data_IF_498341823450
#
_entry.id   IF_498341823450
#
_cell.length_a   1.000
_cell.length_b   1.000
_cell.length_c   1.000
_cell.angle_alpha   90.00
_cell.angle_beta   90.00
_cell.angle_gamma   90.00
#
_symmetry.space_group_name_H-M   'P 1'
#
loop_
_entity.id
_entity.type
_entity.pdbx_description
1 polymer ?
#
# COMPACT_ATOMS: atom_id res chain seq x y z
N UNK A 1 16.33 -8.94 7.10
CA UNK A 1 17.31 -9.56 6.72
C UNK A 1 17.25 -11.05 7.46
N UNK A 2 17.74 -11.31 8.30
CA UNK A 2 17.67 -12.93 8.79
C UNK A 2 16.23 -13.55 8.66
N UNK A 3 15.27 -12.20 8.77
CA UNK A 3 13.85 -12.84 9.00
C UNK A 3 13.20 -13.16 7.40
N UNK A 4 13.95 -13.13 6.76
CA UNK A 4 13.28 -13.46 5.09
C UNK A 4 14.32 -14.89 4.85
N UNK A 5 14.97 -15.32 5.95
CA UNK A 5 15.69 -16.97 5.44
C UNK A 5 15.34 -17.50 6.38
N UNK A 6 14.73 -17.31 7.62
CA UNK A 6 14.19 -18.08 8.81
C UNK A 6 13.13 -17.25 9.84
N UNK A 7 12.21 -17.96 10.53
CA UNK A 7 11.06 -17.42 11.25
C UNK A 7 11.53 -18.43 12.92
N UNK A 8 11.32 -17.74 13.60
CA UNK A 8 11.32 -18.12 15.12
C UNK A 8 9.94 -19.36 15.18
N UNK A 9 9.89 -20.08 16.08
CA UNK A 9 8.55 -20.76 15.92
C UNK A 9 7.70 -19.87 16.65
N UNK A 10 7.59 -19.07 17.50
CA UNK A 10 6.67 -17.94 18.23
C UNK A 10 6.37 -17.49 16.59
N UNK A 11 6.43 -17.33 15.52
CA UNK A 11 5.46 -17.20 14.18
C UNK A 11 4.38 -18.29 13.78
N UNK A 12 4.16 -19.08 14.65
CA UNK A 12 4.22 -20.57 13.97
C UNK A 12 1.91 -19.98 13.62
N UNK A 13 1.35 -18.45 14.38
CA UNK A 13 0.59 -17.73 14.66
C UNK A 13 0.06 -17.48 13.23
N UNK A 14 0.71 -17.00 12.46
CA UNK A 14 0.76 -16.34 11.30
C UNK A 14 1.21 -17.13 9.81
N UNK A 15 1.32 -18.75 10.31
CA UNK A 15 1.85 -19.66 9.38
C UNK A 15 0.66 -19.05 7.73
N UNK A 16 -0.56 -18.85 7.66
CA UNK A 16 -1.16 -18.74 7.02
C UNK A 16 -1.21 -17.26 6.77
N UNK A 17 0.25 -16.52 6.30
CA UNK A 17 0.74 -15.19 6.46
C UNK A 17 1.98 -15.04 5.66
N UNK A 18 2.63 -15.70 5.55
CA UNK A 18 4.15 -16.03 5.00
C UNK A 18 4.51 -14.61 3.43
N UNK A 19 3.52 -14.76 2.69
CA UNK A 19 3.98 -13.75 1.65
C UNK A 19 3.74 -12.34 2.10
N UNK A 20 2.80 -11.89 3.46
CA UNK A 20 3.09 -11.04 4.06
C UNK A 20 4.36 -10.82 5.08
N UNK A 21 5.51 -11.66 5.33
CA UNK A 21 6.38 -11.17 5.83
C UNK A 21 7.66 -11.25 4.72
N UNK A 22 6.97 -11.74 3.81
CA UNK A 22 8.60 -11.71 2.82
C UNK A 22 7.89 -10.05 1.95
N UNK A 23 6.86 -9.89 2.14
CA UNK A 23 6.60 -7.91 1.52
C UNK A 23 7.20 -7.11 2.78
N UNK A 24 7.19 -7.34 4.08
CA UNK A 24 6.97 -6.61 4.96
C UNK A 24 8.36 -6.40 5.25
N UNK A 25 9.12 -7.25 5.28
CA UNK A 25 10.83 -7.60 5.29
C UNK A 25 11.68 -7.00 4.11
N UNK A 26 11.04 -7.16 2.66
CA UNK A 26 12.10 -6.87 1.73
C UNK A 26 11.33 -5.17 1.52
N UNK A 27 9.97 -4.84 1.97
CA UNK A 27 9.93 -3.39 1.66
C UNK A 27 10.31 -2.38 3.03
N UNK A 28 10.75 -3.49 4.35
CA UNK A 28 11.66 -2.92 5.24
C UNK A 28 13.00 -2.45 4.55
N UNK A 29 13.43 -3.36 4.30
CA UNK A 29 15.17 -3.44 3.38
C UNK A 29 15.20 -2.27 2.38
N UNK A 30 13.97 -2.49 1.22
CA UNK A 30 13.88 -1.40 0.23
C UNK A 30 13.75 0.18 1.04
N UNK A 31 13.21 0.58 1.73
CA UNK A 31 12.97 1.45 2.20
C UNK A 31 14.22 2.09 2.73
N UNK A 32 15.04 1.33 3.75
CA UNK A 32 16.24 1.59 4.12
C UNK A 32 17.38 1.63 3.37
N UNK A 33 17.23 1.26 1.62
CA UNK A 33 18.11 1.13 0.73
C UNK A 33 19.23 -0.40 0.65
N UNK A 34 18.56 -1.23 1.72
CA UNK A 34 19.36 -2.62 2.24
C UNK A 34 18.98 -3.73 1.48
N UNK A 35 17.98 -3.43 0.30
CA UNK A 35 17.76 -4.54 0.00
C UNK A 35 18.28 -4.86 -1.65
N UNK A 36 18.36 -6.30 -1.71
CA UNK A 36 19.81 -6.43 -2.86
C UNK A 36 18.99 -7.60 -3.75
N UNK A 37 18.33 -6.52 -5.04
CA UNK A 37 17.62 -7.10 -5.52
C UNK A 37 18.15 -8.58 -6.64
N UNK A 38 19.46 -8.28 -6.90
CA UNK A 38 19.87 -9.82 -7.44
C UNK A 38 20.23 -11.08 -6.31
N UNK A 39 20.60 -10.84 -5.26
CA UNK A 39 20.32 -11.69 -4.24
C UNK A 39 18.67 -12.49 -3.85
N UNK A 40 17.42 -11.36 -3.67
CA UNK A 40 16.34 -11.80 -3.05
C UNK A 40 15.72 -12.03 -4.37
N UNK A 41 15.82 -11.43 -5.59
CA UNK A 41 14.32 -11.34 -6.41
C UNK A 41 13.90 -12.99 -7.10
N UNK A 42 15.21 -13.67 -6.93
CA UNK A 42 15.22 -15.27 -7.48
C UNK A 42 14.28 -15.73 -6.49
N UNK A 43 14.95 -15.82 -5.18
CA UNK A 43 14.15 -16.77 -4.05
C UNK A 43 12.72 -15.91 -3.79
N UNK A 44 12.33 -14.63 -3.79
CA UNK A 44 11.33 -14.53 -3.46
C UNK A 44 10.15 -14.81 -4.84
N UNK A 45 10.48 -15.21 -5.92
CA UNK A 45 9.77 -15.13 -6.93
C UNK A 45 9.79 -17.24 -6.84
N UNK A 46 10.58 -17.42 -6.30
CA UNK A 46 11.10 -18.75 -6.63
C UNK A 46 9.97 -19.40 -5.26
N UNK A 47 9.59 -18.48 -3.85
CA UNK A 47 8.98 -19.09 -2.69
C UNK A 47 7.69 -18.56 -3.25
N UNK A 48 7.20 -17.36 -3.80
CA UNK A 48 5.73 -17.28 -3.97
C UNK A 48 5.22 -17.96 -4.89
N UNK A 49 5.85 -18.58 -6.16
CA UNK A 49 5.08 -19.20 -6.87
C UNK A 49 4.81 -20.36 -6.41
N UNK A 50 5.31 -21.17 -5.12
CA UNK A 50 4.57 -21.87 -4.66
C UNK A 50 3.56 -21.92 -3.63
N UNK A 51 3.12 -20.59 -3.93
CA UNK A 51 1.64 -19.95 -3.24
C UNK A 51 1.21 -19.55 -3.75
N UNK A 52 0.98 -19.86 -4.94
CA UNK A 52 0.20 -19.37 -6.40
C UNK A 52 -0.88 -20.55 -6.08
N UNK A 53 -1.83 -19.82 -6.09
CA UNK A 53 -3.02 -21.09 -6.28
C UNK A 53 -3.05 -21.10 -7.82
N UNK A 54 -3.30 -22.96 -8.60
CA UNK A 54 -3.49 -22.95 -9.72
C UNK A 54 -5.25 -22.43 -10.57
N UNK A 55 -6.20 -21.96 -9.60
CA UNK A 55 -6.91 -21.20 -10.12
C UNK A 55 -7.18 -19.68 -9.85
N UNK A 56 -6.16 -19.23 -10.06
CA UNK A 56 -5.24 -17.78 -8.88
C UNK A 56 -5.26 -17.27 -8.12
N UNK A 57 -4.81 -16.00 -7.85
CA UNK A 57 -4.41 -15.70 -6.58
C UNK A 57 -3.49 -16.07 -5.41
N UNK A 58 -2.75 -16.08 -4.61
CA UNK A 58 -1.77 -16.36 -3.60
C UNK A 58 -2.65 -16.82 -1.93
N UNK A 59 -1.95 -17.70 -1.44
CA UNK A 59 -2.23 -18.15 -0.46
C UNK A 59 -1.24 -18.00 0.63
N UNK A 60 -1.88 -18.18 2.08
CA UNK A 60 -1.19 -17.48 2.76
C UNK A 60 0.56 -18.44 3.23
N UNK A 61 0.34 -19.63 2.68
CA UNK A 61 1.85 -20.51 2.79
C UNK A 61 1.13 -21.55 1.34
N UNK A 62 2.59 -22.33 0.74
CA UNK A 62 2.44 -23.37 -0.24
C UNK A 62 0.81 -24.08 0.16
N UNK A 63 0.64 -24.21 -0.92
CA UNK A 63 -0.64 -25.17 -1.14
C UNK A 63 -1.74 -24.43 -0.13
N UNK A 64 -2.00 -23.60 0.23
CA UNK A 64 -3.47 -23.22 1.02
C UNK A 64 -4.04 -22.44 -0.17
N UNK A 65 -5.36 -21.87 0.54
CA UNK A 65 -6.47 -21.53 -0.22
C UNK A 65 -5.98 -20.14 -0.70
N UNK A 66 -5.65 -19.41 -2.10
CA UNK A 66 -6.28 -18.28 -2.50
C UNK A 66 -6.73 -17.12 -1.51
N UNK A 67 -5.95 -16.10 -1.49
CA UNK A 67 -7.31 -15.13 -0.86
C UNK A 67 -6.28 -13.65 -0.82
N UNK A 68 -7.01 -12.70 -1.01
CA UNK A 68 -6.11 -11.03 -1.20
C UNK A 68 -5.84 -10.73 -0.35
N UNK A 69 -5.54 -11.15 0.63
CA UNK A 69 -4.64 -10.15 1.90
C UNK A 69 -3.04 -10.70 1.65
N UNK A 70 -2.77 -11.89 1.35
CA UNK A 70 -1.33 -12.24 0.88
C UNK A 70 -1.50 -12.87 -0.69
N UNK A 71 -2.62 -12.09 -1.70
CA UNK A 71 -2.61 -11.92 -2.43
C UNK A 71 -1.73 -10.89 -3.26
N UNK A 72 -2.85 -9.44 -2.61
CA UNK A 72 -1.63 -8.40 -1.94
C UNK A 72 -0.10 -8.39 -1.88
N UNK A 73 0.20 -9.10 -0.69
CA UNK A 73 1.55 -9.13 -0.10
C UNK A 73 2.42 -9.73 -1.26
N UNK A 74 2.08 -10.91 -1.94
CA UNK A 74 2.90 -11.32 -3.00
C UNK A 74 3.09 -10.73 -3.53
N UNK A 75 2.13 -9.95 -4.94
CA UNK A 75 2.17 -8.90 -5.71
C UNK A 75 2.91 -7.95 -5.46
N UNK A 76 2.87 -7.28 -4.31
CA UNK A 76 3.80 -6.48 -4.00
C UNK A 76 5.17 -6.40 -3.77
N UNK A 77 5.43 -7.71 -2.97
CA UNK A 77 6.86 -8.31 -2.86
C UNK A 77 7.30 -8.65 -4.36
N UNK A 78 6.75 -9.12 -5.01
CA UNK A 78 7.44 -8.99 -6.84
C UNK A 78 7.11 -8.19 -7.40
N UNK A 79 6.99 -7.05 -7.00
CA UNK A 79 7.01 -5.59 -7.69
C UNK A 79 8.16 -5.31 -6.73
N UNK A 80 8.70 -5.54 -5.93
CA UNK A 80 9.57 -4.64 -5.02
C UNK A 80 11.04 -5.62 -5.42
N UNK A 81 10.69 -6.46 -5.57
CA UNK A 81 11.78 -7.69 -6.36
C UNK A 81 12.33 -7.65 -7.61
N UNK A 82 11.40 -6.29 -8.73
CA UNK A 82 12.27 -5.62 -9.61
C UNK A 82 13.10 -6.49 -10.74
N UNK A 83 12.37 -7.72 -10.71
CA UNK A 83 12.36 -8.27 -11.98
C UNK A 83 11.99 -9.27 -12.91
N UNK A 84 12.12 -9.31 -13.90
CA UNK A 84 11.40 -9.97 -14.89
C UNK A 84 10.97 -11.22 -14.41
N UNK A 85 12.30 -11.92 -13.98
CA UNK A 85 11.75 -13.11 -13.21
C UNK A 85 10.96 -12.84 -12.26
N UNK A 86 10.90 -12.46 -11.01
CA UNK A 86 9.64 -11.80 -10.46
C UNK A 86 7.84 -11.47 -11.06
N UNK A 87 8.05 -10.98 -12.26
CA UNK A 87 7.15 -10.33 -13.02
C UNK A 87 6.51 -11.91 -13.54
N UNK A 88 7.31 -12.62 -14.35
CA UNK A 88 6.46 -13.66 -14.73
C UNK A 88 6.35 -14.75 -14.25
N UNK A 89 6.32 -14.71 -12.37
CA UNK A 89 5.91 -15.86 -11.65
C UNK A 89 4.37 -15.36 -11.52
N UNK A 90 3.86 -14.43 -11.49
CA UNK A 90 2.48 -14.53 -11.46
C UNK A 90 1.51 -15.49 -13.07
N UNK A 91 1.04 -15.56 -13.17
CA UNK A 91 -0.39 -16.18 -13.86
C UNK A 91 -1.39 -14.94 -14.14
N UNK A 92 -1.04 -13.71 -14.87
CA UNK A 92 -1.98 -13.17 -14.95
C UNK A 92 -3.66 -13.99 -14.93
N UNK A 93 -3.08 -14.31 -16.23
CA UNK A 93 -4.98 -15.03 -16.53
C UNK A 93 -5.99 -15.74 -15.40
N UNK A 94 -5.50 -16.54 -14.42
CA UNK A 94 -5.66 -16.85 -13.35
C UNK A 94 -6.08 -15.89 -12.72
N UNK A 95 -4.84 -15.29 -12.27
CA UNK A 95 -5.20 -13.76 -11.35
C UNK A 95 -6.75 -12.95 -11.70
N UNK A 96 -6.72 -12.77 -12.96
CA UNK A 96 -7.77 -12.28 -13.52
C UNK A 96 -9.12 -12.93 -13.28
N UNK A 97 -9.30 -14.10 -13.26
CA UNK A 97 -10.66 -15.37 -13.22
C UNK A 97 -10.65 -15.01 -11.51
N UNK A 98 -9.25 -15.07 -10.78
CA UNK A 98 -9.73 -14.76 -9.23
C UNK A 98 -10.19 -13.93 -8.70
N UNK A 99 -9.56 -12.46 -9.09
CA UNK A 99 -10.25 -10.97 -8.95
C UNK A 99 -11.56 -10.97 -9.40
N UNK A 100 -12.54 -11.85 -10.09
CA UNK A 100 -13.59 -11.40 -10.51
C UNK A 100 -14.40 -12.63 -9.99
N UNK A 101 -13.90 -13.36 -9.59
CA UNK A 101 -14.65 -14.26 -8.50
C UNK A 101 -14.81 -13.76 -7.37
N UNK A 102 -13.62 -13.35 -6.81
CA UNK A 102 -14.22 -12.86 -5.37
C UNK A 102 -14.69 -10.91 -6.06
N UNK A 103 -15.23 -10.64 -7.04
CA UNK A 103 -15.95 -9.21 -7.07
C UNK A 103 -17.53 -9.76 -6.31
N UNK A 104 -18.28 -9.05 -5.54
CA UNK A 104 -19.17 -8.73 -5.31
C UNK A 104 -20.25 -8.36 -6.02
N UNK A 105 -21.65 -8.67 -6.45
CA UNK A 105 -22.38 -8.20 -7.08
C UNK A 105 -22.97 -6.31 -6.48
N UNK A 106 -22.78 -6.35 -5.38
CA UNK A 106 -22.75 -5.03 -4.81
C UNK A 106 -21.30 -4.22 -4.68
N UNK A 107 -20.70 -4.23 -5.55
CA UNK A 107 -19.28 -3.63 -5.78
C UNK A 107 -18.03 -3.71 -4.74
N UNK A 108 -18.09 -4.82 -4.02
CA UNK A 108 -17.19 -5.32 -3.03
C UNK A 108 -16.61 -6.11 -3.12
N UNK A 109 -15.67 -6.83 -2.75
CA UNK A 109 -15.25 -8.57 -2.89
C UNK A 109 -14.77 -8.80 -1.48
N UNK A 110 -15.06 -10.12 -1.60
CA UNK A 110 -14.92 -11.38 -0.99
C UNK A 110 -13.78 -11.56 -0.58
N UNK A 111 -12.95 -11.92 0.59
CA UNK A 111 -11.44 -11.99 0.78
C UNK A 111 -10.74 -13.45 0.15
N UNK A 112 -11.80 -14.29 0.27
CA UNK A 112 -11.45 -15.09 -0.45
C UNK A 112 -12.74 -16.09 -1.03
N UNK A 113 -12.66 -17.37 -1.15
CA UNK A 113 -13.96 -18.45 -1.50
C UNK A 113 -14.93 -18.34 0.01
N UNK A 114 -16.00 -17.96 0.01
CA UNK A 114 -16.54 -18.20 1.19
C UNK A 114 -16.35 -17.15 2.12
N UNK A 115 -15.25 -16.41 2.31
CA UNK A 115 -14.64 -15.54 3.02
C UNK A 115 -15.88 -14.13 3.57
N UNK A 116 -14.89 -13.56 4.00
CA UNK A 116 -15.18 -12.10 4.84
C UNK A 116 -15.83 -11.03 3.28
N UNK A 117 -16.32 -10.18 3.57
CA UNK A 117 -16.54 -8.79 2.62
C UNK A 117 -16.20 -7.82 3.24
N UNK A 118 -15.12 -6.57 2.82
CA UNK A 118 -15.07 -5.74 3.66
C UNK A 118 -13.89 -5.23 2.62
N UNK A 119 -13.45 -3.71 3.08
CA UNK A 119 -12.93 -2.25 2.32
C UNK A 119 -11.67 -3.17 2.02
N UNK A 120 -10.60 -4.60 3.14
CA UNK A 120 -9.55 -4.73 2.45
C UNK A 120 -9.86 -5.51 1.09
N UNK A 121 -10.79 -6.01 1.00
CA UNK A 121 -10.77 -6.61 -0.41
C UNK A 121 -10.49 -6.07 -1.46
N UNK A 122 -11.86 -5.06 -1.34
CA UNK A 122 -11.51 -3.94 -2.41
C UNK A 122 -10.11 -3.18 -3.01
N UNK A 123 -9.61 -3.10 -1.58
CA UNK A 123 -8.08 -2.49 -1.77
C UNK A 123 -6.97 -3.45 -2.28
N UNK A 124 -7.65 -4.30 -1.89
CA UNK A 124 -6.59 -5.39 -2.45
C UNK A 124 -6.99 -6.10 -3.85
N UNK A 125 -8.26 -6.56 -3.91
CA UNK A 125 -8.38 -6.68 -5.59
C UNK A 125 -7.93 -5.72 -6.61
N UNK A 126 -8.10 -3.95 -6.13
CA UNK A 126 -7.79 -2.92 -6.90
C UNK A 126 -6.38 -2.84 -7.22
N UNK A 127 -5.45 -2.82 -5.86
CA UNK A 127 -3.96 -2.10 -6.23
C UNK A 127 -3.54 -3.66 -7.02
N UNK A 128 -3.95 -4.92 -6.71
CA UNK A 128 -3.36 -6.06 -7.31
C UNK A 128 -3.86 -5.90 -9.13
N UNK A 129 -5.03 -5.86 -9.46
CA UNK A 129 -5.20 -5.37 -10.39
C UNK A 129 -4.50 -4.57 -11.06
N UNK A 130 -4.27 -3.35 -10.51
CA UNK A 130 -3.40 -2.01 -10.94
C UNK A 130 -1.72 -2.60 -11.40
N UNK A 131 -1.23 -2.94 -10.20
CA UNK A 131 -0.09 -3.37 -10.06
C UNK A 131 0.28 -4.11 -11.69
N UNK A 132 -0.48 -5.55 -11.89
CA UNK A 132 -0.34 -6.28 -12.68
C UNK A 132 -1.26 -5.78 -14.17
N UNK A 133 -1.62 -4.49 -14.11
CA UNK A 133 -2.27 -3.70 -15.46
C UNK A 133 -3.92 -4.70 -15.86
N UNK A 134 -4.30 -5.37 -14.81
CA UNK A 134 -5.60 -6.41 -15.36
C UNK A 134 -6.77 -5.43 -14.84
N UNK A 135 -6.67 -4.47 -14.39
CA UNK A 135 -8.13 -3.15 -14.42
C UNK A 135 -8.81 -3.35 -15.64
N UNK A 136 -10.17 -3.76 -15.82
CA UNK A 136 -11.02 -3.38 -16.31
C UNK A 136 -12.57 -2.87 -16.04
N UNK A 137 -12.89 -2.00 -17.03
CA UNK A 137 -14.47 -1.98 -16.49
C UNK A 137 -15.57 -2.57 -15.76
N UNK A 138 -14.95 -3.56 -15.96
CA UNK A 138 -16.31 -5.11 -15.58
C UNK A 138 -15.42 -4.88 -13.65
N UNK A 139 -14.31 -5.04 -13.34
CA UNK A 139 -13.71 -5.65 -12.57
C UNK A 139 -14.12 -4.17 -11.48
N UNK A 140 -13.71 -2.68 -12.16
CA UNK A 140 -14.11 -1.55 -11.63
C UNK A 140 -16.11 -1.69 -11.19
N UNK A 141 -16.71 -1.68 -12.03
CA UNK A 141 -18.13 -1.63 -11.75
C UNK A 141 -18.93 -1.76 -9.87
N UNK A 142 -19.45 -0.64 -9.48
CA UNK A 142 -20.28 -0.96 -8.48
C UNK A 142 -19.13 -0.29 -7.16
N UNK A 143 -18.01 -0.66 -7.71
CA UNK A 143 -16.59 -0.14 -6.54
C UNK A 143 -17.00 1.22 -5.99
N UNK A 144 -16.92 2.19 -6.82
CA UNK A 144 -17.19 3.39 -6.23
C UNK A 144 -18.78 3.64 -5.51
N UNK A 145 -19.40 3.05 -5.36
CA UNK A 145 -20.61 2.86 -4.85
C UNK A 145 -20.47 2.08 -3.22
N UNK A 146 -19.90 1.38 -3.48
CA UNK A 146 -19.61 0.59 -2.53
C UNK A 146 -18.95 0.90 -1.40
N UNK A 147 -17.58 1.18 -1.85
CA UNK A 147 -16.70 2.35 -0.83
C UNK A 147 -17.59 3.69 -0.59
N UNK A 148 -18.47 4.16 -1.21
CA UNK A 148 -18.96 5.59 -0.80
C UNK A 148 -20.11 5.23 0.09
N UNK A 149 -21.03 3.63 -0.04
CA UNK A 149 -21.48 3.23 1.28
C UNK A 149 -20.57 3.41 2.83
N UNK A 150 -19.49 3.00 2.57
CA UNK A 150 -18.55 2.88 3.85
C UNK A 150 -18.22 3.86 4.23
N UNK A 151 -18.02 5.30 3.59
CA UNK A 151 -17.49 6.40 4.02
C UNK A 151 -18.98 6.90 5.31
N UNK A 152 -18.25 6.63 6.62
CA UNK A 152 -19.28 7.37 7.50
C UNK A 152 -19.57 8.81 8.49
N UNK A 153 -20.45 9.02 8.97
CA UNK A 153 -20.76 10.43 9.40
C UNK A 153 -19.66 10.79 10.44
N UNK A 154 -18.79 9.94 10.51
CA UNK A 154 -17.51 10.97 10.87
C UNK A 154 -16.15 11.40 10.09
N UNK A 155 -16.49 10.95 8.32
CA UNK A 155 -15.67 11.44 7.46
C UNK A 155 -14.67 10.57 6.85
N UNK A 156 -14.35 9.21 8.27
CA UNK A 156 -13.42 8.47 7.39
C UNK A 156 -14.60 7.36 7.03
N UNK A 157 -13.81 6.44 6.17
CA UNK A 157 -14.48 5.06 6.29
C UNK A 157 -13.97 3.60 6.50
N UNK A 158 -15.27 2.90 6.90
CA UNK A 158 -15.36 1.96 7.82
C UNK A 158 -14.81 0.42 6.86
N UNK A 159 -14.83 -0.62 7.68
CA UNK A 159 -14.43 -1.66 7.21
C UNK A 159 -15.89 -2.44 6.35
N UNK A 160 -16.97 -2.04 6.75
CA UNK A 160 -18.50 -2.24 5.67
C UNK A 160 -19.67 -0.77 6.35
N UNK A 161 -20.58 -1.32 5.54
CA UNK A 161 -21.70 0.04 5.71
C UNK A 161 -22.14 -0.17 6.87
N UNK A 162 -22.29 1.26 7.65
CA UNK A 162 -22.94 1.17 8.91
C UNK A 162 -21.45 1.03 10.28
N UNK A 163 -20.75 0.91 10.14
CA UNK A 163 -19.63 0.47 10.93
C UNK A 163 -18.50 2.03 11.09
N UNK A 164 -17.69 1.71 12.20
CA UNK A 164 -16.82 2.84 12.95
C UNK A 164 -15.67 3.38 11.58
N UNK A 165 -15.36 4.56 11.48
CA UNK A 165 -13.99 4.79 10.68
C UNK A 165 -13.06 4.43 11.04
N UNK A 166 -12.37 4.00 10.39
CA UNK A 166 -10.68 3.52 10.61
C UNK A 166 -9.42 3.58 10.08
N UNK A 167 -8.32 3.73 10.43
CA UNK A 167 -7.56 4.35 9.73
C UNK A 167 -6.83 3.47 8.26
N UNK A 168 -7.16 1.90 8.48
CA UNK A 168 -6.65 0.69 7.53
C UNK A 168 -8.11 0.73 6.99
N UNK A 169 -8.71 1.16 7.00
CA UNK A 169 -9.80 1.22 5.59
C UNK A 169 -10.44 1.72 5.31
N UNK A 170 -10.01 3.63 5.96
CA UNK A 170 -9.66 4.43 5.48
C UNK A 170 -9.16 4.91 3.79
N UNK A 171 -7.71 4.53 4.33
CA UNK A 171 -6.83 4.18 3.60
C UNK A 171 -7.00 3.37 2.47
N UNK A 172 -7.49 2.04 2.91
CA UNK A 172 -7.87 0.98 1.64
C UNK A 172 -8.75 1.36 0.46
N UNK A 173 -10.13 2.64 1.35
CA UNK A 173 -10.93 3.22 0.64
C UNK A 173 -10.73 3.89 -0.38
N UNK A 174 -9.90 4.97 0.23
CA UNK A 174 -9.34 6.31 -0.76
C UNK A 174 -8.02 5.40 -1.45
N UNK A 175 -7.34 5.09 -1.23
CA UNK A 175 -6.22 3.89 -2.51
C UNK A 175 -6.89 3.59 -3.59
N UNK A 176 -7.83 2.61 -3.47
CA UNK A 176 -8.64 2.37 -4.17
C UNK A 176 -9.64 2.95 -5.26
N UNK A 177 -10.01 3.73 -4.78
CA UNK A 177 -10.58 5.01 -5.72
C UNK A 177 -9.84 5.81 -6.43
N UNK A 178 -8.28 6.41 -5.81
CA UNK A 178 -7.53 7.25 -6.25
C UNK A 178 -6.88 6.50 -7.58
N UNK A 179 -6.55 5.22 -7.53
CA UNK A 179 -6.14 4.20 -8.29
C UNK A 179 -7.04 4.16 -9.70
N UNK A 180 -8.39 3.96 -9.45
CA UNK A 180 -9.44 3.93 -10.42
C UNK A 180 -9.68 5.61 -10.72
N UNK A 181 -8.93 6.53 -10.57
CA UNK A 181 -9.66 7.98 -10.59
C UNK A 181 -11.03 8.44 -10.24
N UNK A 182 -11.79 8.00 -9.24
CA UNK A 182 -12.96 7.70 -8.90
C UNK A 182 -13.43 8.61 -7.37
N UNK A 183 -12.10 9.01 -7.08
CA UNK A 183 -12.42 9.46 -5.62
C UNK A 183 -13.32 10.73 -5.57
N UNK A 184 -13.90 10.78 -6.66
CA UNK A 184 -15.04 11.91 -6.48
C UNK A 184 -16.44 11.46 -6.01
N UNK A 185 -16.32 9.85 -5.62
CA UNK A 185 -17.45 8.91 -4.83
C UNK A 185 -17.91 9.12 -3.56
N UNK A 186 -16.47 10.19 -2.38
CA UNK A 186 -16.18 10.60 -1.49
C UNK A 186 -16.55 11.99 -1.03
N UNK A 187 -17.08 12.61 0.08
CA UNK A 187 -16.83 13.38 0.76
C UNK A 187 -15.48 13.91 1.00
N UNK A 188 -14.80 14.22 0.42
CA UNK A 188 -12.99 14.50 0.53
C UNK A 188 -13.02 15.63 1.80
N UNK A 189 -13.57 16.52 1.57
CA UNK A 189 -13.58 18.04 2.86
C UNK A 189 -13.88 17.22 4.06
N UNK A 190 -14.90 16.40 4.18
CA UNK A 190 -15.39 15.45 5.70
C UNK A 190 -13.87 14.93 5.97
N UNK A 191 -13.55 13.93 4.92
CA UNK A 191 -12.84 12.98 5.01
C UNK A 191 -10.99 13.56 5.66
N UNK A 192 -10.59 14.55 5.01
CA UNK A 192 -9.64 15.58 5.28
C UNK A 192 -9.79 16.21 6.59
N UNK A 193 -10.94 16.63 7.47
CA UNK A 193 -11.41 16.98 8.22
C UNK A 193 -11.52 15.85 9.36
N UNK A 194 -11.89 14.47 9.19
CA UNK A 194 -11.22 13.06 9.89
C UNK A 194 -10.01 12.98 10.38
N UNK A 195 -9.06 13.15 9.27
CA UNK A 195 -8.27 12.97 8.98
C UNK A 195 -6.83 13.51 10.12
N UNK A 196 -7.16 14.74 9.63
CA UNK A 196 -6.51 15.56 10.64
C UNK A 196 -6.79 15.71 12.31
N UNK A 197 -7.90 15.05 12.56
CA UNK A 197 -7.96 14.84 13.88
C UNK A 197 -7.40 13.55 14.50
N UNK A 198 -6.92 12.60 13.32
CA UNK A 198 -6.32 11.18 13.91
C UNK A 198 -4.93 11.15 14.52
N UNK A 199 -4.20 12.77 14.28
CA UNK A 199 -2.83 12.87 14.79
C UNK A 199 -2.71 13.36 16.35
N UNK A 200 -1.77 12.47 17.20
CA UNK A 200 -1.99 12.59 18.64
C UNK A 200 -1.35 14.08 19.01
N UNK A 201 -2.22 15.15 19.81
CA UNK A 201 -0.76 16.12 20.11
C UNK A 201 0.09 16.10 21.09
N UNK A 202 0.06 14.77 21.69
CA UNK A 202 1.00 14.79 22.52
C UNK A 202 1.67 13.46 22.35
N UNK A 203 1.14 12.67 22.21
CA UNK A 203 2.79 11.59 21.41
C UNK A 203 3.45 11.85 19.95
N UNK A 204 2.55 12.33 18.62
CA UNK A 204 2.63 13.05 17.53
C UNK A 204 2.25 11.69 16.51
N UNK A 205 2.19 10.53 17.11
CA UNK A 205 2.34 9.66 16.46
C UNK A 205 0.24 9.33 15.99
N UNK A 206 -0.22 8.61 15.08
CA UNK A 206 -1.40 8.44 14.64
C UNK A 206 -2.34 7.62 15.64
N UNK A 207 -3.86 7.98 16.02
CA UNK A 207 -4.50 6.61 16.19
C UNK A 207 -5.38 6.37 15.21
N UNK A 208 -5.70 5.23 15.17
CA UNK A 208 -6.46 4.52 14.33
C UNK A 208 -7.88 4.86 14.25
N UNK A 209 -8.69 5.38 15.14
CA UNK A 209 -10.05 5.66 15.56
C UNK A 209 -10.29 6.89 16.74
N UNK A 210 -11.23 7.45 16.72
CA UNK A 210 -11.44 8.19 17.88
C UNK A 210 -11.54 7.62 19.00
N UNK A 211 -10.51 8.48 20.01
CA UNK A 211 -10.86 7.84 21.26
C UNK A 211 -10.07 6.68 21.59
N UNK A 212 -8.95 6.38 20.80
CA UNK A 212 -8.11 4.57 20.99
C UNK A 212 -7.00 5.57 21.01
N UNK A 213 -5.59 4.57 21.41
CA UNK A 213 -4.49 4.71 21.44
C UNK A 213 -3.26 5.36 20.21
N UNK A 214 -2.47 5.77 20.47
CA UNK A 214 -1.91 6.28 19.52
C UNK A 214 -0.75 4.36 19.12
N UNK A 215 -0.43 4.28 18.09
CA UNK A 215 -0.11 3.26 17.39
C UNK A 215 1.25 3.10 15.81
N UNK A 216 1.71 2.97 16.17
CA UNK A 216 3.20 3.10 15.16
C UNK A 216 2.67 2.08 13.64
N UNK A 217 1.93 1.72 13.78
CA UNK A 217 1.42 0.78 11.68
C UNK A 217 0.29 2.05 11.55
N UNK A 218 -0.12 3.00 12.20
CA UNK A 218 -0.97 4.06 11.67
C UNK A 218 -0.05 5.49 11.28
N UNK A 219 0.84 5.08 11.34
CA UNK A 219 1.83 6.36 10.85
C UNK A 219 2.10 6.09 9.09
N UNK A 220 1.77 5.18 8.45
CA UNK A 220 1.57 4.82 7.27
C UNK A 220 -0.10 4.66 6.92
N UNK A 221 -1.13 4.26 7.65
CA UNK A 221 -2.81 4.09 7.59
C UNK A 221 -3.43 5.23 7.51
N UNK A 222 -2.81 6.29 8.45
CA UNK A 222 -3.40 7.24 8.44
C UNK A 222 -2.41 9.03 7.76
N UNK A 223 -1.17 8.20 7.82
CA UNK A 223 -0.26 9.60 7.31
C UNK A 223 -0.28 8.78 5.50
N UNK A 224 -0.19 8.37 4.98
CA UNK A 224 -0.46 8.02 3.84
C UNK A 224 -1.63 8.72 3.10
N UNK A 225 -2.73 8.78 3.63
CA UNK A 225 -4.13 9.64 3.51
C UNK A 225 -4.35 11.07 2.98
N UNK A 226 -2.79 11.77 3.62
CA UNK A 226 -2.86 13.24 2.95
C UNK A 226 -2.29 13.04 2.03
N UNK A 227 -1.23 12.60 1.22
CA UNK A 227 -1.32 12.80 0.22
C UNK A 227 -2.12 11.85 -1.07
N UNK A 228 -3.24 10.98 -0.40
CA UNK A 228 -3.85 10.33 -1.24
C UNK A 228 -4.82 11.62 -1.37
N UNK A 229 -5.18 12.09 -0.46
CA UNK A 229 -6.24 13.14 -0.70
C UNK A 229 -5.69 14.06 -1.49
N UNK A 230 -4.78 14.59 -1.19
CA UNK A 230 -3.97 16.23 -2.71
C UNK A 230 -4.22 15.37 -3.85
N UNK A 231 -4.26 13.88 -4.04
CA UNK A 231 -4.28 13.51 -5.24
C UNK A 231 -5.94 13.41 -5.86
N UNK A 232 -6.21 12.70 -4.43
CA UNK A 232 -7.97 12.97 -5.06
C UNK A 232 -8.57 14.57 -5.27
N UNK A 233 -8.14 15.06 -4.66
CA UNK A 233 -8.46 16.93 -5.18
C UNK A 233 -8.18 17.14 -5.81
N UNK A 234 -6.86 17.03 -6.70
CA UNK A 234 -6.29 17.19 -8.01
C UNK A 234 -7.37 16.46 -9.70
N UNK A 235 -8.20 15.15 -8.64
CA UNK A 235 -8.62 14.19 -10.01
C UNK A 235 -9.25 15.00 -9.91
N UNK A 236 -10.43 15.73 -8.80
CA UNK A 236 -11.15 16.66 -9.24
C UNK A 236 -11.21 18.27 -9.81
N UNK A 237 -10.23 18.18 -9.88
CA UNK A 237 -9.52 19.29 -10.48
C UNK A 237 -9.68 21.10 -9.70
N UNK A 238 -9.92 20.13 -8.23
CA UNK A 238 -10.07 21.24 -6.84
C UNK A 238 -8.47 21.28 -6.80
N UNK A 239 -7.99 22.69 -6.62
CA UNK A 239 -6.85 22.89 -6.19
C UNK A 239 -7.46 23.59 -4.95
N UNK A 240 -6.53 22.85 -3.85
CA UNK A 240 -6.61 22.59 -2.05
C UNK A 240 -5.42 23.59 -1.69
N UNK A 241 -5.13 24.62 -1.36
CA UNK A 241 -3.97 25.13 -0.14
C UNK A 241 -3.52 24.40 0.21
N UNK A 242 -1.93 24.01 0.14
CA UNK A 242 -1.21 23.03 0.63
C UNK A 242 -0.51 23.96 2.24
N UNK A 243 -0.51 23.20 2.97
CA UNK A 243 0.09 23.81 4.19
C UNK A 243 1.49 24.41 3.94
N UNK A 244 2.74 25.10 4.26
CA UNK A 244 4.25 25.58 4.07
C UNK A 244 5.07 24.40 4.33
N UNK A 245 4.72 24.02 5.07
CA UNK A 245 5.55 23.29 5.89
C UNK A 245 5.10 21.62 6.01
N UNK A 246 4.92 21.50 4.51
CA UNK A 246 4.26 19.88 4.21
C UNK A 246 2.97 19.40 4.76
N UNK A 247 2.53 18.27 4.14
CA UNK A 247 0.68 17.55 4.08
C UNK A 247 0.24 18.09 5.44
N UNK A 248 -1.14 17.82 5.42
CA UNK A 248 -2.47 18.68 6.09
C UNK A 248 -1.83 17.55 7.60
N UNK A 249 -0.91 17.11 8.17
CA UNK A 249 -0.28 16.66 9.38
C UNK A 249 0.92 17.25 9.39
N UNK A 250 1.39 17.38 10.72
CA UNK A 250 2.17 17.63 11.44
C UNK A 250 3.83 16.42 11.02
N UNK A 251 4.89 16.58 10.20
CA UNK A 251 5.61 15.43 9.78
C UNK A 251 6.19 15.80 10.65
N UNK A 252 7.25 16.50 11.56
CA UNK A 252 8.13 16.46 12.35
C UNK A 252 7.58 15.59 14.01
N UNK A 253 6.46 16.13 14.02
CA UNK A 253 6.00 15.32 15.37
C UNK A 253 6.00 13.55 15.31
N UNK A 254 5.25 13.43 14.60
CA UNK A 254 4.89 11.77 13.31
C UNK A 254 6.73 10.93 13.60
N UNK A 255 7.65 11.69 12.98
CA UNK A 255 9.09 11.50 12.61
C UNK A 255 9.88 11.42 14.27
N UNK A 256 9.52 12.10 15.11
CA UNK A 256 10.06 12.23 16.15
C UNK A 256 9.23 11.13 17.27
N UNK A 257 7.71 11.00 16.95
CA UNK A 257 7.47 9.53 17.65
C UNK A 257 8.10 8.53 17.22
N UNK A 258 8.37 7.96 15.61
CA UNK A 258 9.00 6.84 15.75
C UNK A 258 9.95 6.81 16.02
N UNK A 259 10.99 7.66 15.76
CA UNK A 259 12.28 7.71 16.04
C UNK A 259 12.31 7.48 17.62
N UNK A 260 11.77 7.83 18.37
CA UNK A 260 12.03 8.06 20.20
C UNK A 260 10.92 6.90 20.74
N UNK A 261 10.11 6.71 20.19
CA UNK A 261 9.19 5.35 20.93
C UNK A 261 8.98 4.16 20.28
N UNK A 262 8.96 4.13 19.13
CA UNK A 262 8.82 2.73 18.42
C UNK A 262 9.79 2.39 18.01
N UNK A 263 11.24 2.20 18.01
CA UNK A 263 12.58 2.06 18.07
C UNK A 263 12.41 0.81 19.18
N UNK A 264 12.83 -0.26 18.69
CA UNK A 264 13.25 -1.03 19.55
C UNK A 264 14.42 -1.47 20.12
N UNK A 265 15.63 -1.27 20.68
CA UNK A 265 16.86 -1.20 20.98
C UNK A 265 17.56 -2.66 20.23
N UNK A 266 16.80 -4.03 20.00
CA UNK A 266 17.98 -5.01 19.73
C UNK A 266 17.10 -4.82 17.84
N UNK A 267 16.76 -4.19 17.34
CA UNK A 267 16.39 -3.64 15.78
C UNK A 267 14.88 -4.21 15.84
N UNK A 268 14.31 -3.08 14.53
CA UNK A 268 12.79 -3.69 14.64
C UNK A 268 11.68 -2.02 15.13
N UNK A 269 11.02 -2.41 14.58
CA UNK A 269 10.13 -1.25 14.98
C UNK A 269 8.60 -1.78 15.80
N UNK A 270 8.21 -1.41 16.75
CA UNK A 270 7.00 -1.70 17.49
C UNK A 270 5.93 -0.59 17.74
N UNK A 271 4.77 -1.08 17.62
CA UNK A 271 3.01 -0.45 18.13
C UNK A 271 3.84 0.80 19.26
N UNK A 272 4.04 0.60 19.83
CA UNK A 272 4.37 1.46 21.38
C UNK A 272 5.21 1.18 22.32
N UNK A 273 5.80 2.65 22.94
CA UNK A 273 6.46 1.57 24.36
C UNK A 273 6.40 0.51 24.79
N UNK A 274 6.42 -0.72 25.69
CA UNK A 274 6.03 -1.32 26.52
C UNK A 274 5.69 -2.39 25.33
N UNK A 275 5.81 -2.30 23.85
CA UNK A 275 5.48 -3.60 23.27
C UNK A 275 6.58 -4.17 22.55
N UNK A 276 6.36 -5.72 22.21
CA UNK A 276 7.74 -6.00 21.02
C UNK A 276 7.78 -5.37 20.05
N UNK A 277 8.91 -5.68 19.20
CA UNK A 277 8.90 -5.47 17.43
C UNK A 277 8.28 -6.56 17.07
N UNK A 278 8.08 -5.96 15.96
CA UNK A 278 7.82 -7.41 14.84
C UNK A 278 7.68 -6.89 13.33
N UNK A 279 7.20 -7.55 12.36
CA UNK A 279 7.55 -7.23 10.62
C UNK A 279 6.86 -6.25 10.52
N UNK A 280 5.67 -6.45 11.02
CA UNK A 280 4.52 -5.19 10.68
C UNK A 280 4.66 -3.86 11.04
N UNK A 281 4.99 -3.59 12.15
CA UNK A 281 5.27 -2.44 12.92
C UNK A 281 6.41 -1.69 12.49
N UNK A 282 7.60 -2.62 12.15
CA UNK A 282 8.60 -2.25 11.54
C UNK A 282 8.40 -1.76 9.58
N UNK A 283 7.29 -2.34 8.73
CA UNK A 283 7.23 -2.18 7.87
C UNK A 283 6.34 -0.58 7.62
N UNK A 284 5.31 -0.83 8.35
CA UNK A 284 4.10 0.65 8.58
C UNK A 284 5.08 1.84 9.03
N UNK A 285 5.73 1.48 10.17
CA UNK A 285 6.66 2.73 10.96
C UNK A 285 7.29 3.38 9.96
N UNK A 286 8.48 2.60 9.01
CA UNK A 286 9.29 2.95 8.21
C UNK A 286 8.51 3.64 6.69
N UNK A 287 7.28 2.95 6.54
CA UNK A 287 6.61 3.20 5.42
C UNK A 287 6.01 4.30 5.61
N UNK A 288 5.37 5.02 7.02
CA UNK A 288 4.96 6.14 7.54
C UNK A 288 6.02 7.32 7.92
N UNK A 289 7.18 6.91 8.23
CA UNK A 289 8.38 7.61 8.61
C UNK A 289 8.78 8.41 6.76
N UNK A 290 8.83 7.87 5.76
CA UNK A 290 9.05 7.51 4.65
C UNK A 290 8.21 8.45 4.00
N UNK A 291 6.77 8.50 4.32
CA UNK A 291 5.85 9.51 4.04
C UNK A 291 5.56 10.92 4.51
N UNK A 292 5.92 10.87 5.60
CA UNK A 292 6.23 12.33 6.61
C UNK A 292 7.90 13.19 5.94
N UNK A 293 8.82 12.43 4.91
CA UNK A 293 9.43 13.00 4.75
C UNK A 293 9.79 13.72 3.34
N UNK A 294 8.71 13.35 2.63
CA UNK A 294 8.53 13.69 1.24
C UNK A 294 7.32 14.58 1.27
N UNK A 295 7.25 15.97 0.27
CA UNK A 295 5.69 16.44 0.41
C UNK A 295 5.70 16.48 -1.22
N UNK A 296 4.28 16.54 -1.55
CA UNK A 296 3.71 16.55 -2.77
C UNK A 296 4.56 16.74 -4.10
N UNK A 297 5.59 18.03 -3.56
CA UNK A 297 6.37 18.50 -5.31
C UNK A 297 7.85 17.64 -4.73
N UNK A 298 8.16 16.30 -3.50
CA UNK A 298 9.50 16.03 -4.09
C UNK A 298 10.59 16.34 -3.15
N UNK A 299 10.03 17.73 -2.46
CA UNK A 299 10.73 18.30 -1.15
C UNK A 299 10.67 17.48 -0.03
N UNK A 300 12.02 17.56 0.99
CA UNK A 300 12.44 16.56 2.03
C UNK A 300 12.17 17.14 3.21
N UNK A 301 11.84 16.74 4.11
CA UNK A 301 11.98 17.07 5.89
C UNK A 301 12.16 16.03 6.17
N UNK A 302 13.41 16.14 6.79
CA UNK A 302 13.84 15.23 7.99
C UNK A 302 14.14 15.61 9.44
N UNK A 303 13.79 14.90 9.78
CA UNK A 303 13.73 15.33 11.39
C UNK A 303 15.42 14.50 12.13
N UNK A 304 16.07 15.16 12.94
CA UNK A 304 17.32 14.65 13.41
C UNK A 304 18.70 14.55 12.56
N UNK A 305 19.08 13.46 12.43
CA UNK A 305 20.46 13.76 11.56
C UNK A 305 19.84 12.93 10.00
N UNK A 306 20.76 13.73 9.13
CA UNK A 306 20.05 13.69 7.77
C UNK A 306 20.21 12.24 7.17
N UNK A 307 21.29 11.15 7.99
CA UNK A 307 20.97 9.66 7.79
C UNK A 307 19.26 9.26 8.14
N UNK A 308 18.58 9.83 8.90
CA UNK A 308 17.65 9.31 8.65
C UNK A 308 16.53 9.19 7.56
N UNK A 309 17.09 9.99 6.21
CA UNK A 309 16.38 9.97 5.29
C UNK A 309 15.58 8.76 4.60
N UNK A 310 15.01 8.56 4.24
CA UNK A 310 14.40 7.14 3.78
C UNK A 310 14.24 7.46 2.46
N UNK A 311 14.28 5.87 1.62
CA UNK A 311 13.60 5.49 0.62
C UNK A 311 12.33 5.63 0.44
N UNK A 312 11.46 7.01 -0.91
CA UNK A 312 10.38 7.24 -1.43
C UNK A 312 9.55 6.11 -1.71
N UNK A 313 8.12 5.90 -0.43
CA UNK A 313 7.33 4.68 -0.97
C UNK A 313 6.06 5.29 -1.88
N UNK A 314 5.53 4.77 -2.07
CA UNK A 314 4.52 4.84 -3.38
C UNK A 314 3.37 4.67 -2.26
N UNK A 315 2.29 5.90 -2.75
CA UNK A 315 1.41 5.83 -1.91
C UNK A 315 0.30 5.49 -2.12
N UNK A 316 -0.21 4.69 -3.66
CA UNK A 316 -1.12 3.95 -4.11
C UNK A 316 -0.92 2.30 -3.35
N UNK A 317 0.75 1.72 -2.95
CA UNK A 317 0.83 0.21 -3.29
C UNK A 317 1.77 0.13 -2.13
N UNK A 318 2.42 0.83 -1.51
CA UNK A 318 3.70 0.64 -0.39
C UNK A 318 4.41 0.14 -1.66
N UNK A 319 4.87 -0.24 -2.24
CA UNK A 319 6.33 -0.82 -2.95
C UNK A 319 7.31 0.84 -2.79
N UNK A 320 8.67 0.75 -2.84
CA UNK A 320 9.33 1.85 -3.69
C UNK A 320 8.77 2.72 -5.11
N UNK A 321 8.70 3.93 -5.33
CA UNK A 321 8.24 4.53 -6.31
C UNK A 321 8.99 3.99 -7.39
N UNK A 322 10.32 4.02 -7.31
CA UNK A 322 11.39 3.50 -8.46
C UNK A 322 10.07 2.16 -9.29
N UNK A 323 9.79 1.11 -8.50
CA UNK A 323 9.60 -0.32 -8.55
C UNK A 323 7.93 0.05 -8.96
N UNK A 324 7.30 0.44 -8.70
CA UNK A 324 5.90 0.76 -8.97
C UNK A 324 6.24 1.59 -10.47
N UNK A 325 7.08 2.30 -11.03
CA UNK A 325 7.44 2.88 -12.20
C UNK A 325 7.85 1.69 -13.10
N UNK A 326 8.87 0.97 -12.51
CA UNK A 326 9.56 0.06 -13.51
C UNK A 326 8.72 -0.96 -13.77
N UNK A 327 7.70 -1.54 -13.23
CA UNK A 327 6.71 -2.27 -13.46
C UNK A 327 6.02 -2.22 -14.72
N UNK A 328 5.59 -0.68 -14.82
CA UNK A 328 4.67 -0.47 -15.98
C UNK A 328 5.40 -1.11 -17.67
N UNK A 329 6.71 -0.56 -17.35
CA UNK A 329 7.76 -0.59 -18.80
C UNK A 329 7.42 -2.35 -19.06
N UNK A 330 7.60 -3.07 -18.23
CA UNK A 330 7.56 -4.71 -18.68
C UNK A 330 5.91 -4.97 -18.96
N UNK A 331 4.64 -4.73 -17.73
CA UNK A 331 3.44 -4.88 -18.23
C UNK A 331 2.75 -4.21 -18.95
N UNK A 332 3.27 -3.01 -19.23
CA UNK A 332 2.40 -2.24 -20.67
C UNK A 332 2.99 -3.05 -22.23
N UNK A 333 4.16 -4.14 -22.42
CA UNK A 333 4.49 -4.46 -23.39
C UNK A 333 4.25 -6.08 -23.20
N UNK A 334 3.15 -6.45 -22.81
CA UNK A 334 2.86 -8.00 -22.91
C UNK A 334 1.16 -7.85 -23.45
N UNK A 335 0.26 -8.79 -25.08
CA UNK A 335 -0.04 -8.53 -25.39
C UNK A 335 -1.60 -9.07 -24.07
N UNK A 336 -2.41 -8.63 -25.22
CA UNK A 336 -3.92 -8.50 -24.21
C UNK A 336 -4.26 -9.85 -23.69
N UNK A 337 -4.96 -10.04 -22.46
CA UNK A 337 -4.71 -11.47 -22.02
C UNK A 337 -5.73 -12.36 -22.63
N UNK A 338 -5.67 -13.14 -22.59
CA UNK A 338 -6.82 -14.41 -22.84
C UNK A 338 -7.25 -15.20 -21.35
N UNK A 339 -8.44 -15.20 -21.33
CA UNK A 339 -9.10 -15.31 -20.15
C UNK A 339 -10.33 -16.57 -20.68
N UNK A 340 -10.57 -17.37 -20.25
CA UNK A 340 -11.93 -18.41 -20.56
C UNK A 340 -12.24 -18.23 -22.16
N UNK A 341 -11.04 -17.91 -23.28
CA UNK A 341 -11.46 -18.12 -24.56
C UNK A 341 -11.66 -16.43 -24.74
N UNK A 342 -12.00 -15.66 -24.00
CA UNK A 342 -12.39 -13.92 -24.11
C UNK A 342 -10.96 -13.62 -24.09
N UNK A 343 -10.86 -12.55 -24.95
CA UNK A 343 -9.57 -10.93 -24.86
C UNK A 343 -9.89 -10.21 -23.97
N UNK A 344 -8.85 -10.31 -22.51
CA UNK A 344 -9.72 -9.36 -21.98
C UNK A 344 -8.31 -8.08 -22.10
N UNK A 345 -8.83 -6.88 -22.47
CA UNK A 345 -7.66 -5.89 -22.46
C UNK A 345 -7.64 -5.10 -21.16
N UNK A 346 -6.75 -5.33 -20.01
CA UNK A 346 -6.47 -4.93 -18.80
C UNK A 346 -5.64 -3.73 -18.25
N UNK A 347 -5.91 -3.01 -17.64
CA UNK A 347 -4.81 -1.43 -17.78
C UNK A 347 -4.36 -1.52 -16.34
N UNK A 348 -3.61 -0.81 -16.14
CA UNK A 348 -3.19 0.12 -14.95
C UNK A 348 -4.68 1.06 -14.49
N UNK A 349 -4.45 1.37 -13.62
CA UNK A 349 -5.61 2.35 -12.90
C UNK A 349 -5.24 3.89 -13.38
N UNK A 350 -6.39 4.48 -13.93
CA UNK A 350 -6.24 5.75 -14.73
C UNK A 350 -5.61 7.07 -13.65
N UNK A 351 -6.22 6.91 -12.16
CA UNK A 351 -5.23 7.81 -11.58
C UNK A 351 -3.51 7.74 -10.95
N UNK A 352 -3.74 5.68 -11.09
CA UNK A 352 -2.40 6.07 -11.10
C UNK A 352 -1.53 6.53 -12.04
N UNK A 353 -1.81 5.83 -13.26
CA UNK A 353 -0.89 6.18 -14.47
C UNK A 353 -1.26 8.23 -14.18
N UNK A 354 -2.08 8.29 -14.25
CA UNK A 354 -2.06 10.13 -14.56
C UNK A 354 -0.92 10.71 -13.77
N UNK A 355 -0.92 9.89 -12.27
CA UNK A 355 0.07 10.72 -11.00
C UNK A 355 1.19 10.10 -11.88
N UNK A 356 1.62 9.23 -12.52
CA UNK A 356 3.14 8.84 -13.16
C UNK A 356 3.24 10.10 -13.95
N UNK A 357 2.48 10.40 -14.80
CA UNK A 357 2.62 11.25 -16.24
C UNK A 357 2.66 12.71 -15.68
N UNK A 358 1.94 13.36 -14.67
CA UNK A 358 1.90 14.49 -14.00
C UNK A 358 3.36 14.38 -12.86
N UNK A 359 3.93 13.80 -12.73
CA UNK A 359 5.22 13.37 -12.09
C UNK A 359 6.58 13.61 -13.29
N UNK A 360 6.05 13.19 -14.34
CA UNK A 360 7.40 13.37 -15.52
C UNK A 360 7.30 14.67 -15.84
N UNK A 361 6.46 15.33 -16.27
CA UNK A 361 5.60 16.32 -17.08
C UNK A 361 6.51 17.45 -15.74
N UNK A 362 7.01 17.43 -14.62
CA UNK A 362 7.58 18.32 -14.36
C UNK A 362 8.81 17.92 -13.66
N UNK A 363 9.72 17.44 -13.88
CA UNK A 363 10.71 16.79 -13.86
C UNK A 363 11.01 16.20 -12.32
N UNK A 364 9.81 15.43 -11.44
CA UNK A 364 9.79 15.27 -10.74
C UNK A 364 10.50 14.11 -10.56
N UNK A 365 11.67 13.61 -10.51
CA UNK A 365 12.34 12.24 -10.74
C UNK A 365 12.63 11.26 -9.87
N UNK A 366 12.54 10.39 -9.65
CA UNK A 366 13.05 9.52 -8.27
C UNK A 366 14.68 9.53 -7.49
N UNK A 367 15.35 10.09 -8.35
CA UNK A 367 16.38 10.99 -7.99
C UNK A 367 16.74 11.94 -8.49
N UNK A 368 16.74 13.40 -7.63
CA UNK A 368 18.21 14.00 -7.40
C UNK A 368 19.47 13.30 -7.32
N UNK A 369 19.84 12.78 -8.03
CA UNK A 369 21.49 12.04 -7.04
C UNK A 369 22.30 13.66 -6.54
N UNK A 370 21.86 12.15 -5.01
CA UNK A 370 22.90 13.30 -4.23
C UNK A 370 24.69 13.12 -4.49
N UNK A 371 25.13 14.24 -4.81
CA UNK A 371 25.95 14.47 -5.45
C UNK A 371 27.19 14.35 -4.04
N UNK A 372 27.68 13.62 -3.80
CA UNK A 372 28.60 13.23 -2.76
C UNK A 372 29.79 14.30 -2.82
N UNK A 373 29.92 15.32 -3.41
CA UNK A 373 30.53 16.37 -4.09
C UNK A 373 30.51 17.52 -4.00
N UNK A 374 28.89 18.14 -3.47
CA UNK A 374 28.22 19.06 -3.41
C UNK A 374 28.15 19.72 -2.25
#
# INVERSE_FOLDING_TARGET
KRGLVSLPPNFAGLDASRPWFVFWISHSLEILDEFSETLWSPQVAAFLSHCQDPTGGFGGGPSQLPHLAPTYAAVSALVLAGSETAYKAVDRSSMYSFLMRMKSPHGGFKMHDEGETDMRGCYCAIAVASMLHLLTDELLEGVPEYIRRCQTWEGGIAGEEGLEAHGGYSYCGLAALCIAGRADALDLHAFLKWAVYKQMTREGGFQGRANKLVDSCYSFWQGAIFPLLHEAFRQRGEEVALPKDHCWFAPQPLQTYILLACQHPNGGLRDKPGKSADFYHTCYALSGMAVSQYDVQGGTAVFGDPRNLLERTDIYYNVAVEKAERKCAYFNSLPPLSVDGRTVQGREGSGAAALLKWRVARNLQWRQVWDPRS
#
